data_IF_321353217382
#
_entry.id   IF_321353217382
#
_cell.length_a   1.000
_cell.length_b   1.000
_cell.length_c   1.000
_cell.angle_alpha   90.00
_cell.angle_beta   90.00
_cell.angle_gamma   90.00
#
_symmetry.space_group_name_H-M   'P 1'
#
loop_
_entity.id
_entity.type
_entity.pdbx_description
1 polymer ?
#
# COMPACT_ATOMS: atom_id res chain seq x y z
N UNK A 1 43.19 -18.27 22.83
CA UNK A 1 42.45 -17.18 23.14
C UNK A 1 42.00 -16.98 21.90
N UNK A 2 39.84 -17.21 21.11
CA UNK A 2 39.24 -16.91 20.29
C UNK A 2 39.32 -15.43 20.59
N UNK A 3 39.75 -14.26 19.89
CA UNK A 3 39.64 -13.38 20.14
C UNK A 3 38.01 -12.81 19.66
N UNK A 4 37.33 -12.65 20.50
CA UNK A 4 35.98 -11.81 19.73
C UNK A 4 36.06 -10.60 18.93
N UNK A 5 36.00 -11.12 17.69
CA UNK A 5 35.58 -10.49 16.69
C UNK A 5 34.35 -9.92 16.18
N UNK A 6 33.76 -8.23 15.78
CA UNK A 6 32.91 -7.79 15.73
C UNK A 6 33.01 -7.18 14.32
N UNK A 7 31.95 -7.23 13.45
CA UNK A 7 31.28 -7.18 12.37
C UNK A 7 30.55 -6.12 12.21
N UNK A 8 31.19 -4.78 11.60
CA UNK A 8 30.80 -3.24 12.06
C UNK A 8 30.24 -2.94 10.52
N UNK A 9 28.93 -2.77 10.01
CA UNK A 9 28.99 -2.23 8.34
C UNK A 9 28.21 -0.67 8.44
N UNK A 10 29.38 0.11 7.39
CA UNK A 10 29.13 1.38 7.32
C UNK A 10 28.58 1.73 5.95
N UNK A 11 28.19 3.16 6.10
CA UNK A 11 27.46 3.08 4.96
C UNK A 11 28.55 3.45 3.57
N UNK A 12 29.81 3.51 4.02
CA UNK A 12 31.32 3.48 3.07
C UNK A 12 31.87 2.62 3.40
N UNK A 13 31.98 1.00 4.21
CA UNK A 13 32.44 0.08 4.02
C UNK A 13 31.99 -1.11 5.44
N UNK A 14 32.49 -2.53 5.17
CA UNK A 14 32.20 -3.13 6.12
C UNK A 14 33.88 -3.42 6.98
N UNK A 15 33.72 -3.50 8.42
CA UNK A 15 34.65 -3.42 8.94
C UNK A 15 34.87 -4.68 9.90
N UNK A 16 35.66 -5.40 9.84
CA UNK A 16 36.18 -6.72 11.80
C UNK A 16 36.88 -5.79 12.49
N UNK A 17 36.17 -5.47 13.43
CA UNK A 17 36.80 -5.05 14.51
C UNK A 17 37.16 -6.15 15.76
N UNK A 18 38.31 -5.91 16.56
CA UNK A 18 38.54 -6.33 17.93
C UNK A 18 38.19 -5.32 19.13
N UNK A 19 38.04 -5.58 20.18
CA UNK A 19 37.35 -4.95 21.43
C UNK A 19 38.35 -3.37 21.26
N UNK A 20 39.19 -3.03 20.47
CA UNK A 20 40.01 -2.06 20.64
C UNK A 20 39.91 -1.45 19.18
N UNK A 21 40.29 -1.95 18.10
CA UNK A 21 40.96 -1.46 17.14
C UNK A 21 40.08 -2.14 15.97
N UNK A 22 40.47 -1.72 14.59
CA UNK A 22 39.86 -2.21 13.13
C UNK A 22 41.06 -3.14 13.10
N UNK A 23 40.48 -4.75 12.76
CA UNK A 23 41.63 -5.49 12.13
C UNK A 23 41.54 -5.49 10.54
N UNK A 24 40.47 -5.86 9.67
CA UNK A 24 40.60 -5.61 8.21
C UNK A 24 38.82 -4.79 8.41
N UNK A 25 39.30 -4.17 6.93
CA UNK A 25 38.50 -3.48 6.16
C UNK A 25 38.06 -3.64 4.79
N UNK A 26 36.88 -3.78 4.25
CA UNK A 26 36.37 -3.56 2.58
C UNK A 26 35.97 -2.36 2.94
N UNK A 27 36.15 -1.52 2.33
CA UNK A 27 35.78 -0.05 1.53
C UNK A 27 35.03 -0.29 0.36
N UNK A 28 33.61 0.35 0.08
CA UNK A 28 33.14 0.53 -0.55
C UNK A 28 33.26 1.03 -2.23
N UNK A 29 33.33 1.15 -3.19
CA UNK A 29 34.11 2.11 -4.20
C UNK A 29 33.12 3.70 -4.07
N UNK A 30 34.30 4.54 -4.57
CA UNK A 30 33.70 5.68 -3.86
C UNK A 30 32.43 6.49 -5.15
N UNK A 31 31.78 5.94 -5.30
CA UNK A 31 30.81 6.23 -6.29
C UNK A 31 29.24 6.07 -5.44
N UNK A 32 29.01 7.04 -6.08
CA UNK A 32 27.32 7.06 -5.22
C UNK A 32 26.48 6.23 -5.13
N UNK A 33 26.42 5.87 -7.08
CA UNK A 33 25.45 5.03 -7.27
C UNK A 33 25.89 3.65 -6.28
N UNK A 34 26.92 3.18 -6.51
CA UNK A 34 27.31 1.50 -5.89
C UNK A 34 27.33 1.84 -4.32
N UNK A 35 27.38 3.30 -3.67
CA UNK A 35 26.87 3.10 -2.37
C UNK A 35 25.48 3.20 -2.18
N UNK A 36 24.75 3.88 -3.01
CA UNK A 36 23.44 3.94 -2.81
C UNK A 36 23.07 2.25 -3.47
N UNK A 37 23.17 1.43 -4.30
CA UNK A 37 23.10 0.23 -4.52
C UNK A 37 22.79 -0.45 -3.00
N UNK A 38 24.29 -0.64 -2.61
CA UNK A 38 24.37 -1.25 -1.23
C UNK A 38 23.30 -1.13 0.02
N UNK A 39 23.27 -0.07 0.21
CA UNK A 39 22.49 0.68 1.17
C UNK A 39 21.09 -0.24 0.48
N UNK A 40 20.92 -0.22 -0.15
CA UNK A 40 19.50 -0.76 -0.59
C UNK A 40 19.08 -2.01 -0.20
N UNK A 41 20.46 -2.97 -0.62
CA UNK A 41 20.44 -4.42 -0.51
C UNK A 41 20.42 -4.34 1.54
N UNK A 42 21.17 -3.32 2.04
CA UNK A 42 21.00 -3.22 3.69
C UNK A 42 19.39 -2.83 3.89
N UNK A 43 18.66 -2.18 2.96
CA UNK A 43 17.26 -1.90 3.36
C UNK A 43 16.51 -3.32 3.23
N UNK A 44 16.55 -4.16 2.06
CA UNK A 44 15.87 -5.31 1.71
C UNK A 44 16.26 -6.13 3.07
N UNK A 45 16.97 -5.76 3.97
CA UNK A 45 17.32 -7.52 4.86
C UNK A 45 18.11 -8.51 4.06
N UNK A 46 19.11 -7.44 3.27
CA UNK A 46 20.04 -8.87 2.84
C UNK A 46 21.20 -8.61 3.19
N UNK A 47 22.08 -9.56 2.93
CA UNK A 47 23.90 -10.10 3.16
C UNK A 47 23.86 -9.25 2.12
N UNK A 48 25.91 -8.23 2.72
CA UNK A 48 26.07 -7.88 1.03
C UNK A 48 27.83 -8.75 1.11
N UNK A 49 27.88 -9.08 -0.34
CA UNK A 49 29.02 -9.65 -0.45
C UNK A 49 30.48 -9.40 0.32
N UNK A 50 30.55 -8.28 0.63
CA UNK A 50 31.76 -7.64 1.96
C UNK A 50 31.69 -8.21 2.78
N UNK A 51 30.11 -8.48 3.34
CA UNK A 51 29.82 -8.99 5.07
C UNK A 51 30.38 -10.40 4.83
N UNK A 52 29.73 -11.52 3.62
CA UNK A 52 29.78 -12.28 3.71
C UNK A 52 31.64 -12.40 3.48
N UNK A 53 32.61 -12.13 2.97
CA UNK A 53 33.56 -12.17 2.52
C UNK A 53 34.88 -12.05 3.95
N UNK A 54 33.93 -11.05 4.65
CA UNK A 54 34.56 -10.81 5.97
C UNK A 54 34.20 -11.48 7.34
N UNK A 55 33.02 -12.16 6.93
CA UNK A 55 32.68 -13.17 7.89
C UNK A 55 33.05 -14.83 7.71
N UNK A 56 33.90 -14.81 6.60
CA UNK A 56 34.02 -16.62 6.21
C UNK A 56 35.19 -16.86 7.60
N UNK A 57 34.64 -18.36 7.70
CA UNK A 57 35.39 -18.86 8.71
C UNK A 57 35.96 -18.17 9.96
N UNK A 58 34.99 -17.19 10.41
CA UNK A 58 35.54 -16.82 11.80
C UNK A 58 34.30 -16.25 12.56
N UNK A 59 33.95 -16.48 13.94
CA UNK A 59 32.94 -16.49 14.71
C UNK A 59 32.97 -15.34 15.21
N UNK A 60 31.84 -14.25 14.61
CA UNK A 60 31.85 -12.82 14.74
C UNK A 60 30.19 -12.39 15.48
N UNK A 61 30.91 -10.95 16.46
CA UNK A 61 29.72 -10.68 17.42
C UNK A 61 28.76 -9.50 16.10
N UNK A 62 27.47 -9.63 16.40
CA UNK A 62 27.14 -8.28 15.44
C UNK A 62 25.32 -7.98 15.81
N UNK A 63 25.37 -6.65 15.79
CA UNK A 63 24.77 -5.63 15.94
C UNK A 63 22.89 -5.69 15.48
N UNK A 64 23.09 -6.22 14.04
CA UNK A 64 22.01 -6.05 13.09
C UNK A 64 21.09 -7.46 13.09
N UNK A 65 20.26 -7.70 12.84
CA UNK A 65 19.35 -8.69 13.22
C UNK A 65 19.58 -9.74 11.67
N UNK A 66 19.62 -8.61 10.68
CA UNK A 66 20.42 -9.32 8.97
C UNK A 66 21.38 -9.89 8.81
N UNK A 67 22.14 -9.84 9.68
CA UNK A 67 23.24 -10.43 9.77
C UNK A 67 22.91 -11.58 10.78
N UNK A 68 22.37 -12.26 11.46
CA UNK A 68 22.13 -13.46 12.51
C UNK A 68 22.96 -14.87 11.68
N UNK A 69 22.70 -14.76 10.50
CA UNK A 69 22.79 -16.03 9.78
C UNK A 69 24.72 -15.64 9.81
N UNK A 70 25.18 -14.42 9.82
CA UNK A 70 26.68 -15.00 9.66
C UNK A 70 27.37 -15.07 11.34
N UNK A 71 26.69 -14.88 11.94
CA UNK A 71 27.39 -14.50 13.59
C UNK A 71 26.32 -14.82 14.28
N UNK A 72 26.49 -14.40 16.09
CA UNK A 72 25.97 -14.19 17.16
C UNK A 72 25.32 -12.69 17.57
N UNK A 73 24.06 -12.53 17.39
CA UNK A 73 23.23 -11.53 17.38
C UNK A 73 23.44 -10.67 19.04
N UNK A 74 24.22 -9.85 19.03
CA UNK A 74 24.44 -9.24 20.65
C UNK A 74 24.53 -7.57 19.86
N UNK A 75 23.37 -7.26 20.54
CA UNK A 75 23.15 -5.23 19.94
C UNK A 75 23.63 -4.64 21.10
N UNK A 76 23.39 -5.06 22.42
CA UNK A 76 23.87 -3.99 23.69
C UNK A 76 25.63 -4.13 23.97
N UNK A 77 26.32 -4.58 22.93
CA UNK A 77 27.75 -4.79 22.81
C UNK A 77 28.23 -3.20 23.24
N UNK A 78 29.17 -2.55 24.37
CA UNK A 78 29.86 -1.46 24.36
C UNK A 78 30.50 -1.28 23.26
N UNK A 79 31.29 -1.86 22.36
CA UNK A 79 32.29 -2.07 21.23
C UNK A 79 31.78 -1.56 20.56
N UNK A 80 30.36 -1.52 20.08
CA UNK A 80 29.60 -1.10 19.00
C UNK A 80 29.86 0.28 18.82
N UNK A 81 29.31 1.21 20.15
CA UNK A 81 29.52 2.15 20.59
C UNK A 81 31.14 2.70 20.70
N UNK A 82 31.90 2.56 21.43
CA UNK A 82 33.30 2.68 21.39
C UNK A 82 34.40 2.71 20.22
N UNK A 83 33.98 1.99 19.39
CA UNK A 83 34.64 2.20 18.17
C UNK A 83 34.30 2.99 17.32
N UNK A 84 35.28 4.62 16.96
CA UNK A 84 34.99 5.14 16.34
C UNK A 84 35.50 4.92 15.24
N UNK A 85 34.48 4.61 13.97
CA UNK A 85 34.83 4.81 12.33
C UNK A 85 34.53 6.16 11.41
N UNK A 86 35.03 6.90 11.46
CA UNK A 86 34.83 8.24 10.82
C UNK A 86 35.34 7.78 9.07
N UNK A 87 34.23 8.74 8.14
CA UNK A 87 34.25 8.26 7.08
C UNK A 87 35.35 8.75 6.14
N UNK A 88 35.82 10.34 6.97
CA UNK A 88 37.21 10.81 6.56
C UNK A 88 38.35 10.23 6.58
N UNK A 89 38.54 9.39 7.91
CA UNK A 89 39.80 8.47 7.86
C UNK A 89 39.96 7.73 6.69
N UNK A 90 39.07 7.16 6.15
CA UNK A 90 38.69 6.56 4.50
C UNK A 90 38.54 6.85 3.43
N UNK A 91 38.80 8.58 3.37
CA UNK A 91 38.50 9.42 2.64
C UNK A 91 37.49 9.48 1.67
N UNK A 92 36.00 9.09 2.44
CA UNK A 92 34.41 9.77 2.39
C UNK A 92 34.27 10.66 2.62
N UNK A 93 33.76 11.56 1.98
CA UNK A 93 33.26 13.27 2.09
C UNK A 93 31.57 12.68 2.60
N UNK A 94 30.68 13.55 3.46
CA UNK A 94 29.55 13.48 3.64
C UNK A 94 28.66 13.92 2.28
N UNK A 95 29.26 14.42 1.50
CA UNK A 95 28.75 15.35 0.47
C UNK A 95 28.45 13.67 -1.00
N UNK A 96 29.25 12.84 -0.48
CA UNK A 96 29.30 11.53 -1.46
C UNK A 96 28.16 10.68 -0.63
N UNK A 97 27.70 10.97 0.50
CA UNK A 97 26.76 10.35 1.27
C UNK A 97 25.54 10.84 0.92
N UNK A 98 25.30 12.51 0.84
CA UNK A 98 23.94 13.12 0.53
C UNK A 98 23.54 13.00 -0.70
N UNK A 99 24.86 12.46 -1.93
CA UNK A 99 24.72 12.02 -3.51
C UNK A 99 24.19 10.72 -3.55
N UNK A 100 24.65 9.92 -2.42
CA UNK A 100 23.86 8.16 -2.27
C UNK A 100 22.39 8.33 -2.08
N UNK A 101 22.42 9.29 -0.74
CA UNK A 101 21.09 9.15 -0.24
C UNK A 101 19.99 9.52 -1.06
N UNK A 102 20.39 11.04 -2.26
CA UNK A 102 19.73 11.38 -2.82
C UNK A 102 19.09 10.09 -3.94
N UNK A 103 20.16 9.68 -4.52
CA UNK A 103 19.99 8.49 -5.70
C UNK A 103 19.19 7.48 -5.30
N UNK A 104 19.22 7.42 -3.90
CA UNK A 104 18.09 6.39 -3.16
C UNK A 104 16.90 6.81 -3.06
N UNK A 105 16.83 7.86 -2.47
CA UNK A 105 15.44 8.15 -2.15
C UNK A 105 14.58 8.42 -3.62
N UNK A 106 15.76 8.66 -4.62
CA UNK A 106 14.88 8.62 -5.99
C UNK A 106 14.40 7.23 -7.01
N UNK A 107 15.31 6.71 -6.09
CA UNK A 107 14.75 5.19 -6.36
C UNK A 107 13.93 5.12 -5.78
N UNK A 108 13.33 4.71 -4.78
CA UNK A 108 12.65 4.67 -3.56
C UNK A 108 11.16 5.10 -4.46
N UNK A 109 10.77 6.94 -4.10
CA UNK A 109 10.30 7.27 -4.86
C UNK A 109 9.95 6.69 -6.30
N UNK A 110 10.58 6.60 -7.17
CA UNK A 110 10.02 5.68 -8.85
C UNK A 110 9.72 4.42 -8.31
N UNK A 111 10.37 3.72 -7.16
CA UNK A 111 9.37 2.39 -7.00
C UNK A 111 8.24 2.28 -7.12
N UNK A 112 7.86 2.95 -6.02
CA UNK A 112 6.67 3.53 -5.27
C UNK A 112 5.50 4.20 -6.24
N UNK A 113 5.86 4.81 -7.56
CA UNK A 113 5.11 5.53 -8.28
C UNK A 113 4.65 4.51 -8.89
N UNK A 114 5.76 3.52 -9.71
CA UNK A 114 5.02 2.12 -10.61
C UNK A 114 4.18 0.81 -10.33
N UNK A 115 3.71 1.35 -8.65
CA UNK A 115 2.90 0.40 -8.24
C UNK A 115 1.39 0.71 -8.71
N UNK A 116 1.21 -0.68 -9.31
CA UNK A 116 -0.17 -1.08 -9.84
C UNK A 116 -1.51 -0.12 -9.17
N UNK A 117 -1.33 -0.42 -7.87
CA UNK A 117 -2.64 0.46 -6.82
C UNK A 117 -2.38 1.91 -7.32
N UNK A 118 -1.61 2.86 -7.22
CA UNK A 118 -1.82 4.06 -7.30
C UNK A 118 -2.22 4.29 -8.75
N UNK A 119 -2.04 3.48 -10.05
CA UNK A 119 -2.54 3.88 -10.83
C UNK A 119 -4.01 3.39 -10.98
N UNK A 120 -4.68 2.06 -10.05
CA UNK A 120 -6.26 2.28 -9.75
C UNK A 120 -6.82 2.87 -9.03
N UNK A 121 -6.49 3.62 -8.19
CA UNK A 121 -6.27 4.95 -7.81
C UNK A 121 -6.43 6.43 -8.36
N UNK A 122 -6.17 6.33 -9.08
CA UNK A 122 -6.16 7.70 -10.66
C UNK A 122 -7.65 7.22 -11.09
N UNK A 123 -7.55 6.15 -11.68
CA UNK A 123 -8.67 5.59 -12.43
C UNK A 123 -9.92 5.86 -11.88
N UNK A 124 -10.15 5.36 -10.78
CA UNK A 124 -11.46 5.55 -9.67
C UNK A 124 -11.56 6.97 -9.23
N UNK A 125 -10.84 7.77 -8.91
CA UNK A 125 -10.84 8.99 -8.81
C UNK A 125 -11.67 10.04 -10.45
N UNK A 126 -10.79 9.64 -11.29
CA UNK A 126 -11.17 9.65 -12.66
C UNK A 126 -12.54 9.51 -13.30
N UNK A 127 -13.00 7.93 -12.78
CA UNK A 127 -13.90 7.82 -12.72
C UNK A 127 -14.94 8.44 -11.78
N UNK A 128 -15.25 8.75 -10.72
CA UNK A 128 -16.09 9.02 -9.89
C UNK A 128 -16.45 10.86 -10.29
N UNK A 129 -15.21 11.40 -10.47
CA UNK A 129 -15.24 12.83 -11.53
C UNK A 129 -15.91 12.84 -12.89
N UNK A 130 -15.93 11.51 -13.80
CA UNK A 130 -16.14 11.76 -14.83
C UNK A 130 -18.12 11.36 -14.64
N UNK A 131 -18.28 10.24 -13.17
CA UNK A 131 -19.65 10.06 -13.44
C UNK A 131 -20.73 11.39 -12.56
N UNK A 132 -19.61 12.07 -12.01
CA UNK A 132 -20.03 13.62 -11.16
C UNK A 132 -20.37 14.76 -12.28
N UNK A 133 -19.40 14.71 -13.32
CA UNK A 133 -19.62 15.36 -14.46
C UNK A 133 -20.56 15.28 -15.68
N UNK A 134 -20.78 13.98 -16.01
CA UNK A 134 -21.94 13.16 -16.55
C UNK A 134 -23.29 13.80 -16.06
N UNK A 135 -23.52 13.38 -15.09
CA UNK A 135 -24.83 14.12 -14.24
C UNK A 135 -24.94 14.95 -13.73
N UNK A 136 -23.92 16.52 -14.51
CA UNK A 136 -24.06 17.81 -14.05
C UNK A 136 -24.48 18.26 -15.76
N UNK A 137 -23.83 17.68 -16.75
CA UNK A 137 -24.17 17.79 -18.16
C UNK A 137 -25.63 17.21 -17.90
N UNK A 138 -26.44 16.16 -17.86
CA UNK A 138 -26.88 15.36 -18.27
C UNK A 138 -28.54 16.43 -17.61
N UNK A 139 -28.32 16.94 -16.18
CA UNK A 139 -29.22 17.92 -15.70
C UNK A 139 -29.39 19.33 -16.43
N UNK A 140 -28.09 19.72 -16.95
CA UNK A 140 -27.99 20.80 -17.90
C UNK A 140 -28.83 20.44 -19.62
N UNK A 141 -28.68 19.62 -20.39
CA UNK A 141 -29.06 18.74 -21.03
C UNK A 141 -30.34 18.66 -20.99
N UNK A 142 -31.54 18.28 -19.98
CA UNK A 142 -32.57 18.18 -19.50
C UNK A 142 -33.04 19.30 -19.24
N UNK A 143 -32.65 20.86 -18.77
CA UNK A 143 -33.15 21.78 -18.95
C UNK A 143 -33.18 22.26 -20.12
N UNK A 144 -32.12 22.83 -21.23
CA UNK A 144 -31.54 23.03 -22.20
C UNK A 144 -32.77 22.27 -23.36
N UNK A 145 -32.98 21.27 -23.08
CA UNK A 145 -34.23 20.74 -23.34
C UNK A 145 -35.86 20.86 -23.28
N UNK A 146 -36.01 21.49 -22.86
CA UNK A 146 -37.23 22.42 -22.19
C UNK A 146 -37.41 23.93 -22.78
N UNK A 147 -36.22 24.42 -23.78
CA UNK A 147 -36.42 25.72 -24.20
C UNK A 147 -37.14 24.93 -25.53
N UNK A 148 -37.72 26.06 -26.53
CA UNK A 148 -37.82 25.93 -28.16
C UNK A 148 -36.99 25.97 -28.74
N UNK A 149 -36.02 25.13 -28.74
CA UNK A 149 -34.31 25.40 -29.42
C UNK A 149 -34.32 24.61 -30.40
N UNK A 150 -33.72 24.74 -31.66
CA UNK A 150 -33.63 24.32 -32.50
C UNK A 150 -32.30 22.78 -32.07
N UNK A 151 -32.69 21.81 -32.35
CA UNK A 151 -31.91 20.48 -32.15
C UNK A 151 -30.44 20.53 -32.50
N UNK A 152 -30.27 21.21 -34.14
CA UNK A 152 -29.11 21.64 -34.31
C UNK A 152 -27.78 21.99 -32.92
N UNK A 153 -28.44 23.02 -32.46
CA UNK A 153 -27.82 23.78 -31.52
C UNK A 153 -27.77 23.09 -30.57
N UNK A 154 -28.17 22.04 -29.97
CA UNK A 154 -28.15 20.82 -28.98
C UNK A 154 -27.10 19.54 -28.89
N UNK A 155 -27.23 19.51 -30.70
CA UNK A 155 -26.49 18.18 -30.71
C UNK A 155 -24.71 18.09 -30.48
N UNK A 156 -23.99 19.60 -30.34
CA UNK A 156 -22.87 19.20 -30.04
C UNK A 156 -22.73 18.70 -28.20
N UNK A 157 -23.44 19.30 -27.37
CA UNK A 157 -23.84 18.81 -26.28
C UNK A 157 -23.55 17.27 -26.22
N UNK A 158 -24.79 17.03 -26.80
CA UNK A 158 -25.58 15.86 -26.32
C UNK A 158 -24.08 14.57 -27.35
N UNK A 159 -23.26 15.06 -28.19
CA UNK A 159 -21.92 14.12 -28.64
C UNK A 159 -21.20 14.39 -27.26
N UNK A 160 -21.21 15.50 -26.59
CA UNK A 160 -19.60 15.16 -25.48
C UNK A 160 -20.43 14.71 -24.30
N UNK A 161 -21.66 15.03 -24.31
CA UNK A 161 -22.38 13.53 -23.15
C UNK A 161 -21.82 11.89 -23.91
N UNK A 162 -21.96 11.96 -24.61
CA UNK A 162 -22.08 10.59 -25.36
C UNK A 162 -20.91 10.02 -24.85
N UNK A 163 -19.55 11.42 -25.43
CA UNK A 163 -18.44 10.77 -24.93
C UNK A 163 -17.71 10.60 -23.99
N UNK A 164 -18.74 11.54 -22.84
CA UNK A 164 -18.07 11.08 -21.65
C UNK A 164 -18.49 10.01 -20.60
N UNK A 165 -19.93 9.77 -21.20
CA UNK A 165 -20.44 8.16 -20.89
C UNK A 165 -19.59 7.10 -21.45
N UNK A 166 -18.66 7.13 -22.96
CA UNK A 166 -18.24 6.29 -23.38
C UNK A 166 -16.82 5.95 -22.54
N UNK A 167 -16.02 6.83 -22.30
CA UNK A 167 -14.69 7.38 -21.66
C UNK A 167 -15.03 6.36 -19.78
N UNK A 168 -16.46 6.75 -19.48
CA UNK A 168 -16.89 6.27 -17.91
C UNK A 168 -16.95 4.40 -18.15
N UNK A 169 -17.55 3.75 -19.31
CA UNK A 169 -17.53 2.82 -18.90
C UNK A 169 -16.03 2.06 -20.10
N UNK A 170 -15.39 2.91 -20.45
CA UNK A 170 -14.30 2.14 -20.77
C UNK A 170 -13.32 2.21 -19.66
N UNK A 171 -13.62 2.83 -18.47
CA UNK A 171 -12.84 3.12 -17.61
C UNK A 171 -13.16 2.11 -16.07
N UNK A 172 -14.38 2.02 -16.34
CA UNK A 172 -15.17 0.59 -15.72
C UNK A 172 -14.49 -0.76 -15.63
N UNK A 173 -14.96 -0.80 -17.20
CA UNK A 173 -13.64 -2.40 -17.89
C UNK A 173 -12.46 -2.17 -17.23
N UNK A 174 -12.10 -1.35 -17.96
CA UNK A 174 -10.49 -1.46 -17.31
C UNK A 174 -9.93 -1.60 -15.64
N UNK A 175 -10.63 -0.93 -14.95
CA UNK A 175 -10.64 -0.68 -13.71
C UNK A 175 -11.32 -2.32 -13.09
N UNK A 176 -12.17 -2.87 -13.86
CA UNK A 176 -12.52 -4.47 -13.88
C UNK A 176 -11.33 -5.60 -13.86
N UNK A 177 -11.02 -4.99 -14.87
CA UNK A 177 -9.89 -6.47 -15.49
C UNK A 177 -8.46 -6.14 -14.32
N UNK A 178 -8.50 -4.67 -14.58
CA UNK A 178 -6.71 -4.34 -13.46
C UNK A 178 -7.07 -5.27 -12.09
N UNK A 179 -8.14 -4.78 -11.56
CA UNK A 179 -8.62 -5.43 -9.97
C UNK A 179 -8.92 -6.89 -9.83
N UNK A 180 -9.61 -7.63 -10.66
CA UNK A 180 -9.04 -9.17 -11.43
C UNK A 180 -7.78 -9.54 -11.56
N UNK A 181 -7.22 -9.15 -11.49
CA UNK A 181 -5.06 -9.22 -11.35
C UNK A 181 -4.43 -8.81 -10.26
N UNK A 182 -5.14 -7.67 -9.77
CA UNK A 182 -4.43 -7.21 -8.49
C UNK A 182 -5.15 -7.72 -6.81
N UNK A 183 -6.32 -7.53 -6.98
CA UNK A 183 -6.94 -8.07 -5.77
C UNK A 183 -7.88 -9.66 -6.02
N UNK A 184 -8.09 -10.56 -6.54
CA UNK A 184 -8.74 -11.39 -6.93
C UNK A 184 -9.81 -11.85 -5.67
N UNK A 185 -9.20 -11.88 -4.46
CA UNK A 185 -10.09 -12.46 -3.43
C UNK A 185 -11.24 -11.26 -3.23
N UNK A 186 -10.49 -9.86 -3.22
CA UNK A 186 -11.66 -8.82 -2.60
C UNK A 186 -12.73 -8.81 -3.63
N UNK A 187 -12.01 -8.74 -4.89
CA UNK A 187 -13.01 -8.24 -6.10
C UNK A 187 -14.08 -9.49 -6.15
N UNK A 188 -13.93 -10.96 -6.19
CA UNK A 188 -14.68 -11.82 -5.74
C UNK A 188 -15.62 -11.05 -4.56
N UNK A 189 -15.60 -10.88 -3.66
CA UNK A 189 -16.62 -10.63 -2.23
C UNK A 189 -17.58 -9.31 -2.76
N UNK A 190 -16.87 -8.33 -3.25
CA UNK A 190 -17.27 -6.95 -3.09
C UNK A 190 -17.68 -6.37 -4.61
N UNK A 191 -17.30 -7.20 -5.53
CA UNK A 191 -16.67 -6.91 -6.59
C UNK A 191 -16.34 -5.68 -6.86
N UNK A 192 -15.46 -5.77 -8.71
CA UNK A 192 -14.09 -5.23 -8.79
C UNK A 192 -14.47 -3.33 -8.40
N UNK A 193 -15.35 -2.80 -9.09
CA UNK A 193 -15.53 -1.48 -8.73
C UNK A 193 -15.57 -0.78 -7.30
N UNK A 194 -16.49 -1.41 -6.73
CA UNK A 194 -16.68 -1.17 -4.82
C UNK A 194 -15.09 -1.64 -4.41
N UNK A 195 -14.18 -2.58 -4.38
CA UNK A 195 -13.16 -3.12 -4.22
C UNK A 195 -11.85 -1.92 -4.16
N UNK A 196 -12.47 -1.44 -5.66
CA UNK A 196 -11.24 -0.24 -6.08
C UNK A 196 -11.28 0.85 -5.34
N UNK A 197 -12.84 1.11 -5.38
CA UNK A 197 -13.23 2.38 -4.39
C UNK A 197 -12.58 2.18 -2.92
N UNK A 198 -12.66 1.30 -2.40
CA UNK A 198 -11.83 0.65 -0.75
C UNK A 198 -10.60 1.24 -1.15
N UNK A 199 -10.22 0.85 -1.73
CA UNK A 199 -8.38 0.62 -2.09
C UNK A 199 -8.16 2.36 -2.32
N UNK A 200 -8.67 3.01 -2.78
CA UNK A 200 -8.76 4.74 -3.27
C UNK A 200 -9.13 5.06 -1.76
N UNK A 201 -9.77 4.84 -1.55
CA UNK A 201 -10.10 5.52 0.19
C UNK A 201 -9.17 5.25 1.18
N UNK A 202 -8.77 4.23 0.94
CA UNK A 202 -7.36 3.34 2.07
C UNK A 202 -6.47 4.61 1.57
N UNK A 203 -6.55 4.48 0.32
CA UNK A 203 -4.73 5.02 -0.23
C UNK A 203 -3.70 4.09 0.16
N UNK A 204 -3.93 2.77 -0.60
CA UNK A 204 -2.96 1.77 -1.55
C UNK A 204 -3.79 0.32 -0.70
N UNK A 205 -2.96 -0.73 -1.40
CA UNK A 205 -3.86 -1.46 -1.11
C UNK A 205 -2.90 -2.11 0.58
N UNK A 206 -1.84 -2.34 0.60
CA UNK A 206 -1.12 -2.91 1.52
C UNK A 206 -1.88 -1.60 3.06
N UNK A 207 -1.94 -0.34 2.32
CA UNK A 207 -2.68 -0.01 3.77
C UNK A 207 -4.01 -0.27 4.34
N UNK A 208 -4.55 -0.25 3.28
CA UNK A 208 -6.30 -1.06 3.71
C UNK A 208 -5.65 -2.36 4.58
N UNK A 209 -4.91 -3.53 4.14
CA UNK A 209 -4.49 -4.80 4.28
C UNK A 209 -3.94 -5.09 6.04
N UNK A 210 -3.64 -3.69 6.18
CA UNK A 210 -3.42 -3.27 7.92
C UNK A 210 -4.73 -2.76 8.45
N UNK A 211 -5.44 -2.46 7.98
CA UNK A 211 -6.92 -1.83 8.55
C UNK A 211 -7.15 -2.51 9.49
N UNK A 212 -8.41 -2.32 10.47
CA UNK A 212 -9.30 -3.40 11.24
C UNK A 212 -10.57 -3.30 10.20
N UNK A 213 -11.35 -4.12 10.55
CA UNK A 213 -12.67 -3.81 9.39
C UNK A 213 -13.38 -3.62 10.25
N UNK A 214 -13.41 -3.39 11.52
CA UNK A 214 -14.06 -1.34 11.58
C UNK A 214 -13.73 -0.65 11.05
N UNK A 215 -12.86 -0.19 10.45
CA UNK A 215 -12.16 0.61 9.27
C UNK A 215 -12.62 0.71 8.27
N UNK A 216 -12.84 -0.49 7.70
CA UNK A 216 -12.77 -0.94 6.22
C UNK A 216 -14.40 -1.12 6.33
N UNK A 217 -15.30 -1.10 7.49
CA UNK A 217 -16.91 -0.65 7.37
C UNK A 217 -17.13 0.76 7.12
N UNK A 218 -16.57 1.26 7.55
CA UNK A 218 -16.69 2.86 7.51
C UNK A 218 -15.86 4.13 6.48
N UNK A 219 -15.04 3.30 5.55
CA UNK A 219 -14.05 3.80 4.34
C UNK A 219 -15.62 4.85 3.99
N UNK A 220 -15.30 5.88 3.63
CA UNK A 220 -16.35 7.30 2.73
C UNK A 220 -16.98 7.63 3.30
N UNK A 221 -17.18 7.09 4.90
CA UNK A 221 -18.59 7.84 5.59
C UNK A 221 -17.65 8.74 6.89
N UNK A 222 -16.18 9.49 6.39
CA UNK A 222 -15.59 9.82 7.19
C UNK A 222 -16.46 11.55 8.11
N UNK A 223 -16.89 11.76 7.24
CA UNK A 223 -17.50 13.35 7.51
C UNK A 223 -18.90 13.24 8.26
N UNK A 224 -19.96 11.90 8.83
CA UNK A 224 -20.61 11.92 9.31
C UNK A 224 -19.75 11.35 10.76
N UNK A 225 -18.78 10.16 10.68
CA UNK A 225 -18.00 9.76 11.50
C UNK A 225 -17.41 11.14 12.64
N UNK A 226 -16.45 12.06 11.65
CA UNK A 226 -16.00 13.33 12.66
C UNK A 226 -17.14 14.35 12.91
N UNK A 227 -18.25 13.80 12.21
CA UNK A 227 -18.97 14.62 12.73
C UNK A 227 -19.75 14.10 14.14
N UNK A 228 -19.77 12.70 14.28
CA UNK A 228 -20.02 11.76 15.61
C UNK A 228 -19.27 11.88 16.57
N UNK A 229 -17.92 12.12 16.41
CA UNK A 229 -16.48 12.25 17.34
C UNK A 229 -16.21 13.37 17.58
N UNK A 230 -16.94 14.53 17.02
CA UNK A 230 -17.01 16.00 17.83
C UNK A 230 -18.35 16.65 18.45
N UNK A 231 -19.48 16.28 17.87
CA UNK A 231 -20.98 16.29 18.08
C UNK A 231 -21.71 15.32 18.84
N UNK A 232 -21.36 13.90 19.08
CA UNK A 232 -21.96 13.17 19.46
C UNK A 232 -22.87 12.36 18.74
N UNK A 233 -23.50 11.65 19.33
CA UNK A 233 -24.99 10.86 18.62
C UNK A 233 -24.81 9.33 18.28
N UNK A 234 -25.32 9.29 17.26
CA UNK A 234 -25.44 7.96 16.46
C UNK A 234 -24.15 7.68 15.49
N UNK A 235 -23.04 7.24 15.47
CA UNK A 235 -21.80 6.74 14.53
C UNK A 235 -22.63 6.23 13.34
N UNK A 236 -21.71 5.99 11.91
CA UNK A 236 -22.34 5.91 10.22
C UNK A 236 -22.52 4.14 10.74
N UNK A 237 -23.00 3.83 10.45
CA UNK A 237 -23.40 1.76 9.99
C UNK A 237 -22.47 1.25 8.76
N UNK A 238 -22.04 2.15 8.00
CA UNK A 238 -21.57 1.42 6.74
C UNK A 238 -21.31 3.00 5.83
N UNK A 239 -20.17 3.33 4.99
CA UNK A 239 -19.34 3.91 4.54
C UNK A 239 -20.03 3.31 3.12
N UNK A 240 -18.48 3.26 2.28
CA UNK A 240 -18.76 2.72 0.79
C UNK A 240 -19.53 1.72 0.20
N UNK A 241 -19.01 0.58 0.90
CA UNK A 241 -19.59 -0.94 1.36
C UNK A 241 -20.80 -0.72 0.80
N UNK A 242 -21.88 0.53 1.68
CA UNK A 242 -23.20 0.08 1.21
C UNK A 242 -23.44 0.46 0.02
N UNK A 243 -22.77 0.61 -1.39
CA UNK A 243 -23.16 0.36 -2.02
C UNK A 243 -23.07 -0.75 -2.72
N UNK A 244 -23.07 -1.98 -2.24
CA UNK A 244 -23.05 -3.26 -2.17
C UNK A 244 -24.57 -4.04 -1.95
N UNK A 245 -25.39 -4.79 -2.86
CA UNK A 245 -26.54 -4.87 -2.84
C UNK A 245 -27.33 -5.69 -1.99
N UNK A 246 -26.01 -6.70 -1.21
CA UNK A 246 -26.57 -7.52 -0.02
C UNK A 246 -26.98 -6.61 1.19
N UNK A 247 -26.49 -5.16 1.21
CA UNK A 247 -26.64 -4.08 2.21
C UNK A 247 -27.57 -2.94 1.49
N UNK A 248 -27.37 -2.24 0.26
CA UNK A 248 -28.39 -1.40 0.03
C UNK A 248 -30.03 -1.59 0.07
N UNK A 249 -30.41 -3.13 -0.39
CA UNK A 249 -31.39 -3.85 -0.92
C UNK A 249 -32.18 -4.12 0.36
N UNK A 250 -31.22 -4.37 1.55
CA UNK A 250 -31.38 -4.54 2.96
C UNK A 250 -32.48 -3.84 4.19
N UNK A 251 -33.52 -4.21 4.72
CA UNK A 251 -33.98 -3.53 5.99
C UNK A 251 -32.92 -2.92 6.74
N UNK A 252 -33.47 -1.41 7.28
CA UNK A 252 -32.65 -0.66 7.81
C UNK A 252 -31.96 -1.13 8.97
N UNK A 253 -32.87 -1.82 9.59
CA UNK A 253 -32.43 -3.04 10.97
C UNK A 253 -31.17 -3.89 10.74
N UNK A 254 -30.82 -4.24 9.47
CA UNK A 254 -30.60 -5.79 9.04
C UNK A 254 -28.99 -4.97 8.51
N UNK A 255 -28.69 -3.88 7.95
CA UNK A 255 -27.80 -3.63 7.24
C UNK A 255 -26.53 -2.97 7.71
N UNK A 256 -26.50 -2.71 9.38
CA UNK A 256 -25.37 -2.73 9.91
C UNK A 256 -24.32 -3.76 10.59
N UNK A 257 -25.84 -5.18 10.85
CA UNK A 257 -24.94 -6.59 10.94
C UNK A 257 -24.09 -7.26 9.66
N UNK A 258 -25.01 -6.94 8.43
CA UNK A 258 -24.88 -7.41 6.95
C UNK A 258 -23.23 -6.40 6.79
N UNK A 259 -23.09 -5.38 7.05
CA UNK A 259 -22.30 -4.34 6.51
C UNK A 259 -21.05 -5.00 7.76
N UNK A 260 -20.97 -4.75 9.00
CA UNK A 260 -19.90 -5.73 9.97
C UNK A 260 -19.03 -6.89 9.26
N UNK A 261 -20.56 -8.00 8.90
CA UNK A 261 -20.18 -9.36 8.27
C UNK A 261 -19.02 -9.14 6.66
N UNK A 262 -19.53 -8.07 5.96
CA UNK A 262 -18.91 -7.86 5.03
C UNK A 262 -17.43 -7.16 4.67
N UNK A 263 -17.65 -6.50 6.07
CA UNK A 263 -16.13 -5.57 6.63
C UNK A 263 -14.98 -6.65 6.92
N UNK A 264 -15.51 -7.15 7.47
CA UNK A 264 -14.58 -8.64 7.98
C UNK A 264 -14.34 -9.38 7.33
N UNK A 265 -14.87 -10.10 6.25
CA UNK A 265 -14.55 -10.94 5.21
C UNK A 265 -13.60 -10.17 4.35
N UNK A 266 -13.92 -8.76 4.06
CA UNK A 266 -13.14 -8.24 2.56
C UNK A 266 -11.68 -7.60 4.14
N UNK A 267 -11.56 -7.60 5.17
CA UNK A 267 -10.80 -7.21 5.32
C UNK A 267 -9.65 -8.75 5.34
N UNK A 268 -10.14 -10.06 5.38
CA UNK A 268 -9.66 -11.52 5.26
C UNK A 268 -8.93 -11.45 4.19
N UNK A 269 -10.37 -11.33 2.88
CA UNK A 269 -9.39 -11.23 1.06
C UNK A 269 -8.64 -10.30 1.08
N UNK A 270 -8.61 -8.87 1.31
CA UNK A 270 -7.57 -8.23 1.05
C UNK A 270 -5.79 -8.51 1.78
N UNK A 271 -6.07 -9.10 2.94
CA UNK A 271 -4.70 -9.80 3.56
C UNK A 271 -4.36 -10.98 3.01
N UNK A 272 -5.29 -11.72 2.20
CA UNK A 272 -4.88 -12.92 1.51
C UNK A 272 -4.32 -12.53 0.05
N UNK A 273 -4.91 -11.06 -0.51
CA UNK A 273 -4.34 -10.59 -1.96
C UNK A 273 -3.02 -10.11 -1.55
N UNK A 274 -2.71 -8.98 -0.83
CA UNK A 274 -1.62 -8.63 -0.56
C UNK A 274 -0.24 -9.82 -0.13
N UNK A 275 -0.67 -10.43 1.27
CA UNK A 275 0.51 -11.59 1.89
C UNK A 275 0.50 -12.73 1.75
N UNK A 276 -0.30 -13.23 1.31
CA UNK A 276 -0.23 -14.72 0.84
C UNK A 276 -0.43 -15.37 -0.71
N UNK A 277 -0.65 -14.05 -1.61
CA UNK A 277 -1.57 -14.46 -2.58
C UNK A 277 -1.89 -15.74 -3.28
N UNK A 278 -2.60 -16.29 -1.95
CA UNK A 278 -3.49 -17.59 -2.18
C UNK A 278 -4.92 -17.12 -2.73
N UNK A 279 -5.92 -17.77 -3.01
CA UNK A 279 -7.15 -18.23 -3.63
C UNK A 279 -8.08 -18.74 -2.36
N UNK A 280 -8.33 -17.47 -2.04
CA UNK A 280 -9.57 -18.59 -0.57
C UNK A 280 -10.95 -17.85 -1.02
N UNK A 281 -11.45 -17.28 -2.34
CA UNK A 281 -12.63 -16.36 -2.02
C UNK A 281 -13.85 -17.09 -2.11
N UNK A 282 -13.85 -18.57 -2.65
CA UNK A 282 -14.71 -19.64 -2.11
C UNK A 282 -15.11 -20.04 -1.07
N UNK A 283 -14.55 -19.78 0.03
CA UNK A 283 -14.42 -20.55 1.52
C UNK A 283 -15.23 -19.38 1.95
N UNK A 284 -14.61 -17.87 1.51
CA UNK A 284 -14.82 -16.62 2.39
C UNK A 284 -16.87 -16.35 1.61
N UNK A 285 -16.76 -16.87 0.48
CA UNK A 285 -18.29 -16.55 0.02
C UNK A 285 -19.43 -17.57 0.77
N UNK A 286 -18.84 -19.03 0.83
CA UNK A 286 -19.77 -19.49 1.43
C UNK A 286 -20.29 -19.05 2.98
N UNK A 287 -19.17 -18.54 3.47
CA UNK A 287 -19.32 -18.10 4.87
C UNK A 287 -20.20 -16.75 4.97
N UNK A 288 -20.00 -16.24 4.16
CA UNK A 288 -21.14 -14.53 4.04
C UNK A 288 -22.39 -15.51 3.45
N UNK A 289 -22.49 -16.50 2.34
CA UNK A 289 -23.87 -16.88 2.49
C UNK A 289 -24.71 -17.60 3.78
N UNK A 290 -24.24 -18.85 4.50
CA UNK A 290 -24.29 -18.72 5.60
C UNK A 290 -25.09 -17.82 6.47
N UNK A 291 -24.58 -16.74 7.40
CA UNK A 291 -24.36 -15.91 8.10
C UNK A 291 -25.66 -14.94 7.46
N UNK A 292 -25.36 -14.81 6.12
CA UNK A 292 -26.20 -13.55 5.82
C UNK A 292 -27.98 -14.50 6.12
N UNK A 293 -28.04 -15.64 5.94
CA UNK A 293 -29.28 -16.53 5.92
C UNK A 293 -29.79 -16.34 7.37
N UNK A 294 -28.56 -16.53 8.37
CA UNK A 294 -28.66 -16.15 9.65
C UNK A 294 -29.22 -14.80 10.37
N UNK A 295 -28.72 -13.70 9.45
CA UNK A 295 -29.42 -12.70 9.79
C UNK A 295 -30.82 -12.24 9.02
N UNK A 296 -31.55 -12.81 8.27
CA UNK A 296 -32.87 -13.06 7.81
C UNK A 296 -33.48 -13.67 8.55
N UNK A 297 -33.28 -14.86 9.13
CA UNK A 297 -34.18 -16.00 9.99
C UNK A 297 -34.52 -15.28 11.40
N UNK A 298 -33.81 -13.77 11.83
CA UNK A 298 -34.07 -13.43 12.93
C UNK A 298 -34.67 -11.58 12.64
#
# INVERSE_FOLDING_TARGET
MTMTQYLITKWFGTFLCDETAVQKEILFPKEAKEIMRRLREIEKNKILEEEEKLAKNMVVIINERRLQLLGSYKNDDSVFQTILIRPEDYGFSLDLLHDASLLLAQERVDEQLQSEDLQLIQMVNALDDLIQTANLLSERLSCWALLPTAKKKVKPFEKTITAVNDEIQRLQEQIEKDMKTIAPNTSAIIGPLIGARLIAFAGGMQRMALMPASTIQILGAEKALFRFKKEGGKPPKHGVIFQHLSINCAPKNERGKIARLLASKISTAIKADVFTKRNISEELQEDIKIRMLEIRKK
#
